data_IF_498539548474
#
_entry.id   IF_498539548474
#
_cell.length_a   1.000
_cell.length_b   1.000
_cell.length_c   1.000
_cell.angle_alpha   90.00
_cell.angle_beta   90.00
_cell.angle_gamma   90.00
#
_symmetry.space_group_name_H-M   'P 1'
#
loop_
_entity.id
_entity.type
_entity.pdbx_description
1 polymer ?
#
# COMPACT_ATOMS: atom_id res chain seq x y z
N UNK A 1 -17.94 2.72 -11.61
CA UNK A 1 -16.34 2.73 -12.32
C UNK A 1 -16.17 1.17 -12.35
N UNK A 2 -15.31 0.59 -13.52
CA UNK A 2 -14.86 -1.20 -13.78
C UNK A 2 -13.29 -1.14 -13.20
N UNK A 3 -13.02 -1.23 -12.91
CA UNK A 3 -11.35 -1.96 -12.44
C UNK A 3 -10.67 -1.49 -13.32
N UNK A 4 -10.56 -2.10 -14.38
CA UNK A 4 -9.85 -1.74 -15.93
C UNK A 4 -9.86 -0.60 -16.13
N UNK A 5 -10.97 0.64 -16.22
CA UNK A 5 -10.71 1.94 -16.42
C UNK A 5 -9.90 2.47 -15.16
N UNK A 6 -10.46 2.11 -14.03
CA UNK A 6 -9.42 2.73 -12.89
C UNK A 6 -8.16 2.32 -12.90
N UNK A 7 -7.66 0.75 -13.03
CA UNK A 7 -6.29 0.66 -12.83
C UNK A 7 -5.69 1.33 -14.05
N UNK A 8 -6.22 1.91 -15.26
CA UNK A 8 -5.41 2.54 -16.27
C UNK A 8 -5.56 4.13 -16.08
N UNK A 9 -6.01 4.32 -15.60
CA UNK A 9 -6.18 6.57 -14.70
C UNK A 9 -4.93 6.30 -14.13
N UNK A 10 -5.15 5.13 -12.69
CA UNK A 10 -3.82 5.39 -12.23
C UNK A 10 -2.53 4.97 -12.76
N UNK A 11 -2.23 3.79 -13.59
CA UNK A 11 -1.12 3.72 -14.66
C UNK A 11 -0.73 5.07 -14.97
N UNK A 12 -1.95 5.76 -15.75
CA UNK A 12 -1.62 6.98 -16.38
C UNK A 12 -0.82 7.98 -15.48
N UNK A 13 -1.72 8.15 -14.27
CA UNK A 13 -0.91 9.22 -13.39
C UNK A 13 0.49 9.04 -12.88
N UNK A 14 0.26 7.65 -12.65
CA UNK A 14 1.94 7.49 -11.91
C UNK A 14 3.10 7.68 -13.14
N UNK A 15 2.58 7.88 -14.67
CA UNK A 15 3.98 7.80 -15.37
C UNK A 15 4.70 9.27 -15.17
N UNK A 16 3.88 9.78 -14.24
CA UNK A 16 3.98 11.50 -13.91
C UNK A 16 4.59 11.63 -12.59
N UNK A 17 4.77 10.51 -11.93
CA UNK A 17 5.13 10.78 -10.33
C UNK A 17 6.47 10.59 -9.63
N UNK A 18 7.03 11.43 -9.24
CA UNK A 18 7.91 11.31 -8.41
C UNK A 18 8.31 10.04 -7.69
N UNK A 19 8.77 8.77 -7.38
CA UNK A 19 9.50 8.24 -6.27
C UNK A 19 8.46 8.10 -4.99
N UNK A 20 8.64 9.36 -3.91
CA UNK A 20 7.94 10.28 -3.15
C UNK A 20 5.97 9.89 -3.42
N UNK A 21 5.65 10.61 -4.22
CA UNK A 21 4.63 10.53 -4.77
C UNK A 21 3.88 9.45 -5.16
N UNK A 22 4.81 8.43 -5.81
CA UNK A 22 4.52 7.18 -6.10
C UNK A 22 3.84 6.16 -4.60
N UNK A 23 5.41 6.49 -3.92
CA UNK A 23 5.29 5.28 -2.35
C UNK A 23 4.17 6.10 -1.56
N UNK A 24 3.79 7.87 -1.68
CA UNK A 24 2.67 8.24 -1.07
C UNK A 24 1.60 7.89 -1.48
N UNK A 25 1.07 7.80 -2.60
CA UNK A 25 -0.16 7.19 -3.48
C UNK A 25 -0.25 6.06 -2.93
N UNK A 26 0.74 4.82 -2.96
CA UNK A 26 0.43 3.72 -2.58
C UNK A 26 0.18 3.60 -0.97
N UNK A 27 0.67 3.72 -0.32
CA UNK A 27 0.65 4.32 0.94
C UNK A 27 -1.35 4.50 1.43
N UNK A 28 -1.64 5.76 0.94
CA UNK A 28 -2.54 6.16 0.99
C UNK A 28 -3.81 5.17 0.19
N UNK A 29 -3.50 4.37 -0.73
CA UNK A 29 -4.47 2.69 -1.40
C UNK A 29 -4.69 2.03 0.19
N UNK A 30 -3.62 2.02 1.01
CA UNK A 30 -3.56 1.08 1.82
C UNK A 30 -4.02 1.42 3.11
N UNK A 31 -3.88 3.05 3.80
CA UNK A 31 -4.61 3.40 4.42
C UNK A 31 -6.29 3.54 4.24
N UNK A 32 -6.61 3.76 3.24
CA UNK A 32 -8.05 3.97 2.42
C UNK A 32 -8.80 2.55 2.72
N UNK A 33 -8.26 1.49 2.36
CA UNK A 33 -8.59 0.18 2.69
C UNK A 33 -8.43 -0.71 3.92
N UNK A 34 -7.38 0.11 4.65
CA UNK A 34 -7.63 -0.38 6.31
C UNK A 34 -8.78 -0.85 7.11
N UNK A 35 -9.74 0.48 7.09
CA UNK A 35 -10.82 0.08 8.00
C UNK A 35 -11.43 -1.45 7.55
N UNK A 36 -11.41 -1.79 6.09
CA UNK A 36 -11.72 -3.11 5.71
C UNK A 36 -11.61 -4.49 6.22
N UNK A 37 -9.76 -4.29 6.41
CA UNK A 37 -9.49 -5.66 7.47
C UNK A 37 -10.69 -5.85 8.61
N UNK A 38 -11.15 -5.09 9.31
CA UNK A 38 -12.14 -5.39 10.44
C UNK A 38 -13.42 -5.60 10.69
N UNK A 39 -13.90 -5.21 8.65
CA UNK A 39 -15.13 -5.20 8.57
C UNK A 39 -16.37 -6.12 9.16
N UNK A 40 -15.83 -7.26 9.32
CA UNK A 40 -16.68 -8.47 9.87
C UNK A 40 -16.43 -8.52 11.65
N UNK A 41 -16.06 -7.91 11.92
CA UNK A 41 -15.83 -7.03 13.56
C UNK A 41 -15.04 -8.07 14.78
N UNK A 42 -14.16 -8.96 14.04
CA UNK A 42 -13.08 -9.46 14.63
C UNK A 42 -11.90 -9.80 13.70
N UNK A 43 -10.77 -10.02 13.98
CA UNK A 43 -9.52 -10.88 13.20
C UNK A 43 -9.30 -12.61 13.49
N UNK A 44 -10.17 -13.39 13.62
CA UNK A 44 -10.14 -14.68 13.94
C UNK A 44 -10.24 -15.91 12.75
N UNK A 45 -9.69 -14.64 11.73
CA UNK A 45 -8.70 -16.11 10.84
C UNK A 45 -7.40 -15.87 10.76
N UNK A 46 -6.69 -15.23 12.20
CA UNK A 46 -5.92 -15.12 12.20
C UNK A 46 -5.20 -15.89 13.94
N UNK A 47 -4.33 -16.95 13.75
CA UNK A 47 -3.87 -17.41 15.02
C UNK A 47 -2.95 -16.17 15.74
N UNK A 48 -2.43 -15.75 15.54
CA UNK A 48 -1.33 -15.02 15.89
C UNK A 48 -1.94 -13.51 15.26
N UNK A 49 -3.13 -12.71 15.86
CA UNK A 49 -3.61 -11.94 15.33
C UNK A 49 -2.53 -10.31 15.72
N UNK A 50 -1.67 -10.18 17.37
CA UNK A 50 -1.23 -9.22 17.49
C UNK A 50 0.15 -9.53 16.30
N UNK A 51 0.56 -10.62 16.13
CA UNK A 51 1.82 -10.66 14.88
C UNK A 51 1.54 -10.02 14.18
N UNK A 52 0.57 -10.05 13.46
CA UNK A 52 0.66 -9.98 11.93
C UNK A 52 -0.06 -8.39 11.78
N UNK A 53 -1.29 -8.15 12.86
CA UNK A 53 -1.54 -6.64 12.70
C UNK A 53 0.00 -6.18 13.20
N UNK A 54 0.75 -5.69 14.24
CA UNK A 54 1.64 -5.24 13.80
C UNK A 54 2.91 -5.06 12.87
N UNK A 55 3.37 -6.69 11.86
CA UNK A 55 3.50 -6.41 10.84
C UNK A 55 3.08 -5.39 9.41
N UNK A 56 1.35 -5.64 9.46
CA UNK A 56 0.53 -4.59 8.89
C UNK A 56 1.05 -3.29 9.31
N UNK A 57 0.94 -2.65 10.40
CA UNK A 57 1.08 -1.30 10.88
C UNK A 57 2.95 -1.12 10.65
N UNK A 58 3.85 -1.81 10.71
CA UNK A 58 4.89 -1.89 10.66
C UNK A 58 5.35 -0.90 9.19
N UNK A 59 4.31 -1.74 8.29
CA UNK A 59 4.79 -1.87 6.30
C UNK A 59 4.21 -0.64 6.65
N UNK A 60 3.12 -0.50 7.08
CA UNK A 60 2.51 1.06 7.00
C UNK A 60 3.23 2.36 7.15
N UNK A 61 3.80 2.18 8.37
CA UNK A 61 5.20 3.17 9.18
C UNK A 61 6.15 3.75 8.20
N UNK A 62 6.53 2.02 7.17
CA UNK A 62 8.05 2.38 7.08
C UNK A 62 7.47 2.87 5.37
N UNK A 63 6.31 2.66 4.83
CA UNK A 63 5.77 3.29 3.19
C UNK A 63 5.79 4.53 4.02
N UNK A 64 5.08 5.17 4.80
CA UNK A 64 4.76 6.83 5.41
C UNK A 64 6.00 7.52 5.42
N UNK A 65 7.40 6.92 6.20
CA UNK A 65 8.65 7.40 6.58
C UNK A 65 8.92 7.73 5.35
N UNK A 66 9.27 6.74 4.35
CA UNK A 66 9.75 6.62 3.04
C UNK A 66 8.98 8.40 2.15
N UNK A 67 8.13 8.22 2.33
CA UNK A 67 7.30 9.33 1.71
C UNK A 67 7.90 10.59 2.34
N UNK A 68 8.13 10.42 3.50
CA UNK A 68 8.43 11.99 4.23
C UNK A 68 9.63 12.46 4.21
N UNK A 69 10.66 11.40 4.06
CA UNK A 69 12.23 11.73 4.54
C UNK A 69 12.59 11.78 2.87
N UNK A 70 13.72 12.92 3.96
CA UNK A 70 14.38 13.65 2.52
C UNK A 70 15.26 12.54 1.79
N UNK A 71 15.45 12.45 0.81
CA UNK A 71 16.45 11.71 -0.33
C UNK A 71 17.93 11.58 0.19
N UNK A 72 18.38 12.58 0.43
CA UNK A 72 19.78 13.23 1.21
C UNK A 72 19.93 12.58 2.56
N UNK A 73 19.02 12.26 3.51
CA UNK A 73 18.92 11.65 4.74
C UNK A 73 19.12 10.11 4.89
N UNK A 74 18.45 9.75 3.72
CA UNK A 74 18.66 8.20 3.41
C UNK A 74 19.76 7.58 2.59
N UNK A 75 20.30 8.36 2.40
CA UNK A 75 21.66 8.44 1.64
C UNK A 75 22.87 8.25 2.23
N UNK A 76 22.30 9.56 3.40
CA UNK A 76 23.58 9.72 4.54
C UNK A 76 23.50 7.97 5.72
N UNK A 77 21.84 8.08 5.66
CA UNK A 77 21.49 6.61 6.85
C UNK A 77 22.43 5.56 6.30
N UNK A 78 22.23 5.19 4.56
CA UNK A 78 23.02 3.90 3.83
C UNK A 78 24.74 4.08 3.87
N UNK A 79 25.18 5.14 4.50
CA UNK A 79 26.64 5.69 4.27
C UNK A 79 26.86 5.00 5.89
N UNK A 80 26.13 5.35 6.69
CA UNK A 80 26.48 4.94 8.57
C UNK A 80 26.38 3.71 8.56
N UNK A 81 25.13 3.09 8.26
CA UNK A 81 24.55 2.07 8.63
C UNK A 81 24.92 0.42 7.60
N UNK A 82 25.31 0.70 6.90
CA UNK A 82 25.36 -0.22 5.94
C UNK A 82 24.30 -0.93 4.97
N UNK A 83 24.24 -1.68 4.35
CA UNK A 83 23.33 -2.47 3.85
C UNK A 83 21.89 -3.19 4.80
N UNK A 84 22.10 -3.73 6.31
CA UNK A 84 21.47 -4.53 6.50
C UNK A 84 20.90 -3.44 7.64
N UNK A 85 21.55 -2.77 8.15
CA UNK A 85 20.45 -1.09 8.63
C UNK A 85 19.99 -0.55 7.81
N UNK A 86 20.00 -0.61 6.46
CA UNK A 86 19.50 0.47 5.59
C UNK A 86 17.77 0.39 5.18
N UNK A 87 16.93 1.84 4.96
CA UNK A 87 15.67 1.71 4.73
C UNK A 87 15.33 0.73 3.98
N UNK A 88 15.60 0.30 3.11
CA UNK A 88 15.49 -1.07 2.14
C UNK A 88 15.53 -2.31 2.65
N UNK A 89 16.36 -2.53 3.50
CA UNK A 89 16.21 -3.78 4.54
C UNK A 89 15.00 -3.89 5.06
N UNK A 90 14.89 -2.71 6.00
CA UNK A 90 13.59 -2.87 6.86
C UNK A 90 12.27 -2.96 6.12
N UNK A 91 11.95 -2.33 5.08
CA UNK A 91 11.09 -1.83 3.85
C UNK A 91 10.90 -3.55 3.48
N UNK A 92 12.11 -4.28 2.81
CA UNK A 92 12.25 -5.51 2.52
C UNK A 92 11.23 -6.45 3.86
N UNK A 93 11.85 -6.14 4.53
CA UNK A 93 11.66 -7.00 5.93
C UNK A 93 10.04 -6.91 6.05
N UNK A 94 9.40 -5.53 6.63
CA UNK A 94 7.86 -5.14 6.15
C UNK A 94 7.27 -5.61 4.98
N UNK A 95 7.43 -5.79 3.97
CA UNK A 95 6.94 -6.33 2.61
C UNK A 95 6.68 -7.78 3.22
N UNK A 96 7.73 -8.67 3.37
CA UNK A 96 7.73 -10.17 3.83
C UNK A 96 6.53 -10.39 4.88
N UNK A 97 6.87 -9.35 5.79
CA UNK A 97 6.02 -9.77 7.03
C UNK A 97 4.73 -9.52 6.68
N UNK A 98 3.89 -8.81 5.98
CA UNK A 98 2.90 -8.64 5.61
C UNK A 98 2.36 -9.67 4.75
N UNK A 99 3.13 -9.67 3.69
CA UNK A 99 3.19 -10.64 2.35
C UNK A 99 2.99 -12.34 3.24
N UNK A 100 3.17 -13.04 4.67
CA UNK A 100 3.06 -13.92 4.98
C UNK A 100 1.57 -13.40 5.96
N UNK A 101 1.19 -12.92 6.51
CA UNK A 101 -0.10 -12.35 7.10
C UNK A 101 -0.68 -12.29 5.87
N UNK A 102 -0.70 -12.48 4.95
CA UNK A 102 -1.81 -12.48 3.83
C UNK A 102 -2.14 -13.65 3.35
N UNK A 103 -0.68 -15.51 3.77
CA UNK A 103 -1.30 -15.88 3.54
C UNK A 103 -2.03 -17.01 4.40
N UNK A 104 -2.26 -16.43 5.73
CA UNK A 104 -2.74 -17.24 7.17
C UNK A 104 -4.39 -16.77 6.84
N UNK A 105 -4.66 -15.92 5.76
CA UNK A 105 -6.15 -15.56 5.76
C UNK A 105 -7.23 -16.63 5.01
N UNK A 106 -8.51 -16.83 5.56
CA UNK A 106 -8.64 -17.90 4.30
C UNK A 106 -9.81 -17.45 3.41
N UNK A 107 -9.73 -18.29 2.51
CA UNK A 107 -10.52 -17.61 1.48
C UNK A 107 -11.84 -17.06 1.85
N UNK A 108 -12.53 -16.98 2.89
CA UNK A 108 -13.59 -16.93 2.89
C UNK A 108 -13.83 -15.61 3.59
N UNK A 109 -12.81 -14.92 3.80
CA UNK A 109 -11.97 -13.14 4.49
C UNK A 109 -11.09 -12.91 3.37
N UNK A 110 -11.59 -13.43 2.10
CA UNK A 110 -10.63 -12.63 0.38
C UNK A 110 -10.83 -11.21 0.92
N UNK A 111 -11.39 -10.28 1.24
CA UNK A 111 -11.50 -8.65 1.54
C UNK A 111 -10.29 -8.76 2.26
N UNK A 112 -10.49 -9.35 3.32
CA UNK A 112 -9.81 -8.93 4.55
C UNK A 112 -7.79 -9.10 3.82
N UNK A 113 -7.83 -10.50 3.09
CA UNK A 113 -6.36 -10.61 2.05
C UNK A 113 -6.20 -9.69 1.61
N UNK A 114 -6.97 -9.10 0.75
CA UNK A 114 -6.86 -7.92 -0.41
C UNK A 114 -6.25 -6.83 -0.15
N UNK A 115 -6.87 -6.66 1.34
CA UNK A 115 -6.17 -5.08 2.24
C UNK A 115 -4.77 -5.18 2.44
N UNK A 116 -4.59 -6.98 2.91
CA UNK A 116 -2.93 -7.05 3.39
C UNK A 116 -2.08 -7.29 2.88
N UNK A 117 -3.00 -7.74 1.15
CA UNK A 117 -1.90 -7.77 -0.13
C UNK A 117 -1.56 -5.96 -0.25
N UNK A 118 -2.67 -5.25 -0.31
CA UNK A 118 -2.67 -3.87 -0.53
C UNK A 118 -1.22 -2.97 0.28
N UNK A 119 -0.94 -3.56 1.64
CA UNK A 119 0.04 -3.19 2.70
C UNK A 119 1.27 -3.50 1.93
N UNK A 120 1.18 -4.90 1.69
CA UNK A 120 2.35 -5.45 1.18
C UNK A 120 3.13 -4.78 -0.22
N UNK A 121 2.15 -4.36 -1.30
CA UNK A 121 2.61 -4.50 -2.13
C UNK A 121 3.31 -2.62 -1.79
N UNK A 122 2.52 -1.76 -1.05
CA UNK A 122 3.14 -0.49 -1.17
C UNK A 122 4.19 -0.58 -0.24
N UNK A 123 4.73 -2.16 0.86
CA UNK A 123 6.02 -2.16 1.14
C UNK A 123 6.64 -1.92 0.08
N UNK A 124 6.97 -3.20 -0.78
CA UNK A 124 7.17 -3.47 -2.12
C UNK A 124 7.30 -2.23 -2.90
N UNK A 125 7.06 -1.45 -3.47
CA UNK A 125 7.23 -0.09 -3.85
C UNK A 125 8.18 0.47 -3.11
N UNK A 126 8.00 1.13 -2.07
CA UNK A 126 8.90 1.37 -0.98
C UNK A 126 10.39 0.57 -1.18
N UNK A 127 10.47 -0.45 -0.88
CA UNK A 127 11.62 -1.22 -1.26
C UNK A 127 12.03 -0.89 -2.41
N UNK A 128 11.59 -1.15 -3.32
CA UNK A 128 11.92 -1.34 -5.06
C UNK A 128 12.71 0.67 -5.32
N UNK A 129 11.93 1.22 -4.66
CA UNK A 129 12.66 2.55 -4.78
C UNK A 129 13.72 3.06 -4.26
N UNK A 130 13.36 1.91 -2.61
CA UNK A 130 15.20 2.60 -1.62
C UNK A 130 15.82 1.58 -2.25
N UNK A 131 15.96 0.91 -3.03
CA UNK A 131 17.08 0.07 -3.81
C UNK A 131 17.13 0.63 -5.40
N UNK A 132 16.52 1.63 -5.94
CA UNK A 132 17.14 2.31 -6.96
C UNK A 132 16.54 1.57 -7.84
N UNK A 133 15.69 0.65 -7.50
CA UNK A 133 14.89 -0.12 -8.73
C UNK A 133 13.47 0.70 -9.35
N UNK A 134 13.77 1.92 -10.40
CA UNK A 134 12.72 3.28 -10.28
C UNK A 134 11.24 2.21 -11.43
N UNK A 135 12.02 1.70 -12.16
CA UNK A 135 10.84 1.21 -13.21
C UNK A 135 10.13 0.05 -12.47
N UNK A 136 10.80 -0.62 -11.62
CA UNK A 136 10.20 -2.04 -11.15
C UNK A 136 9.27 -1.26 -9.84
N UNK A 137 9.52 -0.25 -9.33
CA UNK A 137 8.42 0.03 -8.34
C UNK A 137 7.86 1.04 -8.91
N UNK A 138 8.04 1.62 -10.36
CA UNK A 138 6.54 2.06 -10.93
C UNK A 138 5.59 1.48 -11.34
N UNK A 139 6.16 -0.05 -11.89
CA UNK A 139 4.96 -1.33 -12.31
C UNK A 139 4.51 -1.60 -11.27
N UNK A 140 4.84 -1.65 -10.23
CA UNK A 140 4.27 -2.22 -9.16
C UNK A 140 2.95 -0.94 -8.17
N UNK A 141 3.02 0.06 -8.69
CA UNK A 141 1.96 0.69 -8.17
C UNK A 141 0.33 0.53 -8.70
N UNK A 142 0.03 -0.06 -10.00
CA UNK A 142 -0.97 -0.45 -10.35
C UNK A 142 -1.45 -1.94 -9.76
N UNK A 143 -0.52 -3.10 -8.73
CA UNK A 143 -0.77 -3.97 -8.20
C UNK A 143 -1.22 -3.21 -6.98
N UNK A 144 -0.63 -2.45 -6.15
CA UNK A 144 -1.22 -1.18 -4.98
C UNK A 144 -2.57 -0.91 -5.09
N UNK A 145 -3.01 -0.12 -6.70
CA UNK A 145 -4.10 0.41 -6.91
C UNK A 145 -5.02 -1.17 -6.93
N UNK A 146 -4.92 -2.55 -7.70
CA UNK A 146 -5.54 -3.16 -7.95
C UNK A 146 -6.23 -3.96 -6.53
N UNK A 147 -5.04 -4.55 -6.32
CA UNK A 147 -5.63 -5.21 -4.64
C UNK A 147 -6.54 -3.94 -3.78
N UNK A 148 -6.42 -2.67 -3.58
CA UNK A 148 -7.18 -1.90 -3.15
C UNK A 148 -8.95 -1.75 -3.82
N UNK A 149 -8.98 -1.90 -4.89
CA UNK A 149 -10.06 -2.35 -5.48
C UNK A 149 -10.85 -3.21 -5.02
N UNK A 150 -10.20 -4.22 -5.46
CA UNK A 150 -9.99 -5.73 -4.95
C UNK A 150 -10.75 -5.74 -3.35
N UNK A 151 -10.02 -5.12 -2.52
CA UNK A 151 -10.47 -5.03 -1.29
C UNK A 151 -11.99 -4.26 -0.69
N UNK A 152 -12.07 -3.73 -1.62
CA UNK A 152 -13.32 -2.83 -1.65
C UNK A 152 -14.22 -3.73 -2.17
N UNK A 153 -14.00 -3.95 -3.36
CA UNK A 153 -15.27 -4.64 -4.24
C UNK A 153 -15.60 -5.86 -3.38
N UNK A 154 -15.19 -6.71 -2.78
CA UNK A 154 -14.96 -7.95 -2.18
C UNK A 154 -15.46 -7.69 -1.10
N UNK A 155 -15.64 -6.50 -0.41
CA UNK A 155 -16.58 -6.32 0.79
C UNK A 155 -17.87 -5.93 0.96
N UNK A 156 -17.80 -5.25 -0.51
CA UNK A 156 -19.13 -5.28 -1.00
C UNK A 156 -19.55 -6.09 -1.04
N UNK A 157 -19.38 -7.03 -1.81
CA UNK A 157 -20.10 -8.21 -2.09
C UNK A 157 -20.59 -9.05 -0.53
N UNK A 158 -19.36 -8.82 0.14
CA UNK A 158 -20.13 -9.29 1.09
C UNK A 158 -21.13 -8.82 2.22
N UNK A 159 -21.15 -7.35 2.05
CA UNK A 159 -21.88 -5.94 3.13
C UNK A 159 -23.31 -5.56 2.45
N UNK A 160 -23.55 -5.98 0.70
CA UNK A 160 -24.49 -5.60 0.14
C UNK A 160 -24.68 -4.00 -0.14
N UNK A 161 -23.39 -2.98 0.69
CA UNK A 161 -23.79 -1.42 0.28
C UNK A 161 -22.42 -0.88 -0.70
N UNK A 162 -22.92 -0.87 -1.87
CA UNK A 162 -22.36 0.02 -3.27
C UNK A 162 -22.01 1.13 -3.25
N UNK A 163 -22.53 1.89 -1.97
CA UNK A 163 -22.04 3.28 -1.98
C UNK A 163 -21.00 3.49 -1.41
N UNK A 164 -20.70 2.91 -0.38
CA UNK A 164 -19.42 3.00 -0.10
C UNK A 164 -18.41 2.82 -0.63
N UNK A 165 -18.14 1.53 -1.63
CA UNK A 165 -17.41 1.73 -2.35
C UNK A 165 -17.15 2.59 -3.55
N UNK A 166 -18.14 3.14 -3.82
CA UNK A 166 -18.02 4.29 -5.21
C UNK A 166 -17.46 4.98 -4.65
N UNK A 167 -17.56 5.59 -3.16
CA UNK A 167 -17.16 6.31 -2.33
C UNK A 167 -15.87 6.58 -2.84
N UNK A 168 -15.03 5.07 -1.74
CA UNK A 168 -13.84 4.96 -1.54
C UNK A 168 -12.67 4.95 -3.05
N UNK A 169 -13.59 4.35 -3.60
CA UNK A 169 -12.99 4.38 -5.19
C UNK A 169 -12.59 5.44 -5.75
N UNK A 170 -13.72 6.94 -5.88
CA UNK A 170 -13.49 8.03 -6.14
C UNK A 170 -12.78 8.73 -5.82
N UNK A 171 -12.43 8.41 -3.84
CA UNK A 171 -11.51 8.94 -2.99
C UNK A 171 -9.71 8.66 -3.80
N UNK A 172 -9.67 7.68 -3.89
CA UNK A 172 -8.68 6.83 -4.38
C UNK A 172 -8.12 7.76 -5.63
N UNK A 173 -9.12 7.81 -6.96
CA UNK A 173 -9.22 8.73 -8.17
C UNK A 173 -8.46 10.11 -7.79
N UNK A 174 -9.02 10.55 -7.13
CA UNK A 174 -8.77 12.05 -6.45
C UNK A 174 -7.45 11.95 -6.22
N UNK A 175 -7.54 11.08 -5.13
CA UNK A 175 -5.65 11.62 -4.69
C UNK A 175 -4.65 10.58 -5.55
N UNK A 176 -4.98 10.29 -6.98
CA UNK A 176 -4.22 9.94 -7.67
C UNK A 176 -3.79 11.05 -8.92
N UNK A 177 -5.03 11.99 -9.01
CA UNK A 177 -5.11 13.14 -9.53
C UNK A 177 -4.40 14.39 -8.98
N UNK A 178 -4.57 14.29 -8.02
CA UNK A 178 -3.89 15.59 -7.10
C UNK A 178 -3.10 15.45 -6.46
N UNK A 179 -2.54 14.55 -6.16
CA UNK A 179 -1.08 13.92 -5.48
C UNK A 179 -0.16 14.76 -5.67
N UNK A 180 -0.04 15.28 -7.11
CA UNK A 180 1.07 16.47 -7.23
C UNK A 180 0.88 17.73 -7.09
N UNK A 181 -0.28 18.11 -6.29
CA UNK A 181 -1.08 19.35 -5.67
C UNK A 181 -0.74 19.69 -4.12
N UNK A 182 -0.44 17.88 -3.74
CA UNK A 182 -0.22 17.98 -2.05
C UNK A 182 1.36 18.03 -1.34
N UNK A 183 1.82 17.63 -2.39
CA UNK A 183 3.45 17.44 -2.50
C UNK A 183 4.14 18.69 -2.80
N UNK A 184 3.88 19.36 -3.68
CA UNK A 184 4.80 21.16 -3.88
C UNK A 184 4.06 22.04 -3.01
N UNK A 185 3.50 21.82 -1.91
CA UNK A 185 3.57 23.04 -1.01
C UNK A 185 4.24 23.26 0.28
N UNK A 186 5.69 23.48 -0.31
CA UNK A 186 6.57 24.34 0.70
C UNK A 186 6.28 25.60 1.17
#
# INVERSE_FOLDING_TARGET
MKKNDFIEIVAQANKEFTPKEAVFFSWLCAVRVLPILGAAGHFDYWEEKPKHLFSIFTALDMTASFASLDLEQELKRRAIFGHEGSFASLAAKAEYDASNASLEIPPEAIYAKEVVFTVSWAACVTDLFSCGKHRKAADQVRYVASAAYDAVSNVVTATQDSQEVENIVSIMLDDAIKIKRVLTIE
#
